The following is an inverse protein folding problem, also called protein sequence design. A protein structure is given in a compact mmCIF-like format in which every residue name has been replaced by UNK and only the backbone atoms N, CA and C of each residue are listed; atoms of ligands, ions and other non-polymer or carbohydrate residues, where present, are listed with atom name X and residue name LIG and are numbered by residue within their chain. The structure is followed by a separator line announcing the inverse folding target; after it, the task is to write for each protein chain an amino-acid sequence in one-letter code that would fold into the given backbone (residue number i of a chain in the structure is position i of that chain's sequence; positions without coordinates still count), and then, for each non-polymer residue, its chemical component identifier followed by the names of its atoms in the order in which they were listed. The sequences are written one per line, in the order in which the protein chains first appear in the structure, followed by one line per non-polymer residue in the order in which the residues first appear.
data_IF_385056452287
#
_entry.id   IF_385056452287
#
_cell.length_a   1.000
_cell.length_b   1.000
_cell.length_c   1.000
_cell.angle_alpha   90.00
_cell.angle_beta   90.00
_cell.angle_gamma   90.00
#
_symmetry.space_group_name_H-M   'P 1'
#
loop_
_entity.id
_entity.type
_entity.pdbx_description
1 polymer ?
#
# COMPACT_ATOMS: atom_id res chain seq x y z
N UNK A 1 5.58 -22.06 -1.48
CA UNK A 1 6.01 -21.56 -2.48
C UNK A 1 5.91 -22.34 -3.48
N UNK A 2 5.54 -22.34 -4.56
CA UNK A 2 6.00 -23.43 -5.79
C UNK A 2 6.78 -23.27 -6.66
N UNK A 3 7.95 -24.45 -6.70
CA UNK A 3 9.32 -23.86 -7.87
C UNK A 3 8.41 -24.36 -9.34
N UNK A 4 8.83 -23.25 -9.71
CA UNK A 4 8.31 -23.60 -11.21
C UNK A 4 9.63 -22.66 -12.12
N UNK A 5 9.92 -23.52 -13.48
CA UNK A 5 10.68 -23.58 -14.01
C UNK A 5 10.20 -22.66 -14.90
N UNK A 6 10.64 -21.55 -15.79
CA UNK A 6 10.27 -20.73 -16.80
C UNK A 6 11.17 -20.41 -17.67
N UNK A 7 11.17 -20.64 -18.71
CA UNK A 7 12.40 -19.93 -19.88
C UNK A 7 11.89 -18.17 -20.43
N UNK A 8 13.24 -17.73 -20.14
CA UNK A 8 13.21 -16.12 -20.40
C UNK A 8 14.08 -15.86 -21.45
N UNK A 9 13.73 -14.97 -22.59
CA UNK A 9 15.10 -14.09 -22.93
C UNK A 9 15.64 -13.77 -22.46
N UNK A 10 16.96 -13.76 -22.72
CA UNK A 10 18.56 -12.83 -21.82
C UNK A 10 18.59 -11.90 -21.62
N UNK A 11 18.14 -11.20 -22.16
CA UNK A 11 17.63 -9.66 -21.93
C UNK A 11 16.78 -9.72 -20.79
N UNK A 12 15.74 -10.02 -20.89
CA UNK A 12 14.93 -9.59 -19.85
C UNK A 12 15.66 -10.85 -18.85
N UNK A 13 16.11 -11.75 -18.42
CA UNK A 13 16.78 -12.67 -17.47
C UNK A 13 17.82 -11.62 -16.80
N UNK A 14 18.83 -10.87 -17.84
CA UNK A 14 19.56 -9.53 -17.58
C UNK A 14 18.83 -8.41 -16.76
N UNK A 15 18.13 -8.16 -17.47
CA UNK A 15 17.16 -7.08 -16.64
C UNK A 15 17.04 -7.63 -14.75
N UNK A 16 15.59 -8.54 -14.89
CA UNK A 16 15.61 -9.02 -13.11
C UNK A 16 16.70 -9.24 -12.95
N UNK A 17 18.10 -9.67 -12.90
CA UNK A 17 19.49 -10.31 -12.20
C UNK A 17 19.95 -8.55 -12.09
N UNK A 18 19.57 -7.86 -12.87
CA UNK A 18 20.51 -6.20 -12.25
C UNK A 18 19.41 -6.02 -11.60
N UNK A 19 17.88 -5.76 -11.67
CA UNK A 19 17.12 -5.63 -10.39
C UNK A 19 17.06 -6.07 -9.32
N UNK A 20 17.59 -7.44 -9.28
CA UNK A 20 17.73 -7.76 -7.81
C UNK A 20 18.85 -7.40 -7.00
N UNK A 21 20.35 -7.02 -7.97
CA UNK A 21 21.73 -6.78 -7.17
C UNK A 21 21.11 -5.59 -7.04
N UNK A 22 20.14 -4.46 -7.96
CA UNK A 22 20.30 -3.20 -7.26
C UNK A 22 19.10 -2.91 -5.86
N UNK A 23 17.95 -3.82 -5.48
CA UNK A 23 17.95 -3.84 -4.57
C UNK A 23 17.96 -4.83 -3.19
N UNK A 24 19.31 -5.69 -3.41
CA UNK A 24 20.06 -6.57 -2.42
C UNK A 24 18.51 -7.75 -2.28
N UNK A 25 17.86 -7.76 -3.04
CA UNK A 25 16.82 -8.66 -2.92
C UNK A 25 17.50 -10.34 -3.99
N UNK A 26 16.60 -10.96 -3.48
CA UNK A 26 16.53 -12.20 -4.70
C UNK A 26 15.78 -12.36 -5.92
N UNK A 27 16.28 -12.36 -6.59
CA UNK A 27 15.88 -12.77 -8.15
C UNK A 27 13.92 -13.39 -8.49
N UNK A 28 13.89 -14.47 -7.55
CA UNK A 28 12.59 -14.89 -6.88
C UNK A 28 11.79 -13.84 -6.46
N UNK A 29 12.18 -13.32 -5.30
CA UNK A 29 11.08 -11.89 -5.04
C UNK A 29 10.90 -11.10 -6.65
N UNK A 30 11.81 -10.15 -6.94
CA UNK A 30 11.77 -9.38 -7.76
C UNK A 30 10.89 -9.81 -9.02
N UNK A 31 10.84 -11.40 -9.62
CA UNK A 31 9.95 -11.83 -10.59
C UNK A 31 8.57 -11.97 -9.89
N UNK A 32 8.50 -12.20 -8.59
CA UNK A 32 6.87 -12.32 -7.83
C UNK A 32 6.65 -11.42 -7.86
N UNK A 33 7.12 -9.67 -7.54
CA UNK A 33 6.10 -8.61 -7.39
C UNK A 33 5.74 -9.07 -8.71
N UNK A 34 7.00 -8.40 -9.69
CA UNK A 34 6.04 -8.11 -11.46
C UNK A 34 5.18 -9.02 -11.73
N UNK A 35 5.15 -10.10 -11.38
CA UNK A 35 3.93 -11.06 -11.61
C UNK A 35 2.99 -10.66 -10.44
N UNK A 36 3.09 -10.47 -9.52
CA UNK A 36 1.70 -9.84 -8.96
C UNK A 36 1.06 -8.85 -9.25
N UNK A 37 2.14 -7.64 -9.01
CA UNK A 37 1.53 -6.46 -10.13
C UNK A 37 1.31 -6.96 -11.58
N UNK A 38 1.31 -7.47 -12.14
CA UNK A 38 0.63 -7.28 -13.74
C UNK A 38 -0.32 -8.44 -13.65
N UNK A 39 -0.54 -9.60 -12.38
CA UNK A 39 -2.12 -10.52 -12.20
C UNK A 39 -2.71 -9.82 -11.02
N UNK A 40 -2.58 -8.57 -10.57
CA UNK A 40 -3.24 -7.62 -9.55
C UNK A 40 -3.49 -8.36 -8.27
N UNK A 41 -2.15 -9.73 -7.96
CA UNK A 41 -2.08 -10.66 -6.80
C UNK A 41 -1.26 -9.81 -5.98
N UNK A 42 -1.38 -8.26 -5.69
CA UNK A 42 -0.35 -8.03 -4.74
C UNK A 42 -0.98 -8.41 -3.87
N UNK A 43 -0.42 -9.18 -2.61
CA UNK A 43 -0.44 -9.82 -1.33
C UNK A 43 -1.20 -8.92 -0.49
N UNK A 44 -1.37 -7.80 -0.94
CA UNK A 44 -2.24 -6.64 0.22
C UNK A 44 -4.04 -6.99 -0.92
N UNK A 45 -4.49 -8.01 -0.36
CA UNK A 45 -6.02 -7.71 -0.37
C UNK A 45 -6.46 -6.54 -0.91
N UNK A 46 -6.79 -6.04 -1.47
CA UNK A 46 -7.43 -4.99 -1.80
C UNK A 46 -7.84 -4.22 -0.73
N UNK A 47 -7.03 -3.21 -0.31
CA UNK A 47 -7.54 -2.64 1.08
C UNK A 47 -8.46 -1.20 0.56
N UNK A 48 -9.48 -1.51 0.64
CA UNK A 48 -10.55 -0.77 0.54
C UNK A 48 -10.03 0.33 0.90
N UNK A 49 -9.56 1.15 0.38
CA UNK A 49 -8.58 2.86 0.70
C UNK A 49 -9.80 2.97 1.76
N UNK A 50 -10.13 3.59 2.96
CA UNK A 50 -11.14 4.24 3.75
C UNK A 50 -11.08 5.65 3.44
N UNK A 51 -10.37 6.20 2.45
CA UNK A 51 -10.65 7.28 2.17
C UNK A 51 -11.88 7.91 1.20
N UNK A 52 -13.00 7.44 1.38
CA UNK A 52 -14.54 7.45 1.35
C UNK A 52 -14.38 8.37 2.70
N UNK A 53 -14.36 9.69 2.55
CA UNK A 53 -14.32 10.65 3.64
C UNK A 53 -12.95 11.25 4.24
N UNK A 54 -11.67 10.87 3.85
CA UNK A 54 -10.61 11.58 3.93
C UNK A 54 -10.75 13.17 3.74
N UNK A 55 -10.95 14.28 5.04
CA UNK A 55 -10.97 15.57 5.49
C UNK A 55 -12.67 15.99 5.69
N UNK A 56 -13.34 14.87 5.90
CA UNK A 56 -15.44 15.36 5.90
C UNK A 56 -15.18 14.89 7.32
N UNK A 57 -15.08 16.42 8.11
CA UNK A 57 -15.04 16.43 9.63
C UNK A 57 -16.44 16.85 9.66
N UNK A 58 -17.01 17.51 8.99
CA UNK A 58 -18.20 18.26 8.73
C UNK A 58 -18.23 19.85 8.95
N UNK A 59 -17.17 20.24 9.52
CA UNK A 59 -16.31 22.04 9.16
C UNK A 59 -15.61 22.35 8.51
N UNK A 60 -15.84 23.54 8.38
CA UNK A 60 -15.16 23.59 7.25
C UNK A 60 -13.58 24.54 7.57
N UNK A 61 -13.51 24.60 9.13
CA UNK A 61 -12.54 25.21 9.92
C UNK A 61 -11.44 24.42 10.70
N UNK A 62 -11.78 23.10 10.81
CA UNK A 62 -11.37 22.16 11.32
C UNK A 62 -9.86 22.70 11.79
N UNK A 63 -8.84 23.03 10.91
CA UNK A 63 -7.30 23.19 11.71
C UNK A 63 -7.32 24.27 12.69
N UNK A 64 -8.32 25.53 12.64
CA UNK A 64 -8.43 26.61 13.07
C UNK A 64 -8.89 26.48 14.57
N UNK A 65 -9.91 25.73 14.55
CA UNK A 65 -11.05 25.46 15.85
C UNK A 65 -11.09 24.27 16.28
N UNK A 66 -9.55 24.02 16.33
CA UNK A 66 -9.72 22.22 16.59
C UNK A 66 -9.79 22.10 18.23
N UNK A 67 -9.45 23.48 19.08
CA UNK A 67 -9.90 23.06 20.44
C UNK A 67 -10.84 23.20 20.44
N UNK A 68 -11.69 24.24 19.93
CA UNK A 68 -13.21 24.37 20.10
C UNK A 68 -14.35 23.52 20.22
N UNK A 69 -13.60 22.57 18.65
CA UNK A 69 -14.38 21.20 18.37
C UNK A 69 -13.91 20.14 19.70
N UNK A 70 -12.78 19.76 19.92
CA UNK A 70 -12.47 18.98 20.76
C UNK A 70 -13.02 19.68 21.90
N UNK A 71 -13.18 20.50 22.61
CA UNK A 71 -13.61 20.98 23.96
C UNK A 71 -15.60 19.95 23.84
N UNK A 72 -16.07 20.75 22.50
CA UNK A 72 -17.34 20.25 22.71
C UNK A 72 -17.78 18.85 22.29
N UNK A 73 -16.72 18.39 21.50
CA UNK A 73 -17.02 16.55 21.07
C UNK A 73 -16.46 15.73 22.07
N UNK A 74 -15.59 16.11 22.98
CA UNK A 74 -14.90 15.06 23.29
C UNK A 74 -15.69 14.45 25.10
N UNK A 75 -16.02 15.32 25.84
CA UNK A 75 -16.88 14.95 26.50
C UNK A 75 -18.02 13.79 25.96
N UNK A 76 -18.73 14.09 25.54
CA UNK A 76 -20.02 13.27 25.00
C UNK A 76 -19.50 11.26 24.50
N UNK A 77 -18.27 11.64 23.92
CA UNK A 77 -17.60 10.62 23.54
C UNK A 77 -16.68 9.61 24.60
N UNK A 78 -16.30 9.97 25.53
CA UNK A 78 -15.79 9.44 26.41
C UNK A 78 -16.98 8.93 27.66
N UNK A 79 -18.21 9.03 27.74
CA UNK A 79 -19.47 8.84 28.43
C UNK A 79 -20.40 7.36 27.82
N UNK A 80 -19.50 6.62 26.53
CA UNK A 80 -20.13 6.25 25.87
C UNK A 80 -19.56 4.64 25.41
#
# INVERSE_FOLDING_TARGET
MKRTTISLPDDLASAVAREARRRRVSISEVAREAIEARLGHTGVEHRRLPFAALGRSGHRTTARDAEAILEAEWGADRDR
#
